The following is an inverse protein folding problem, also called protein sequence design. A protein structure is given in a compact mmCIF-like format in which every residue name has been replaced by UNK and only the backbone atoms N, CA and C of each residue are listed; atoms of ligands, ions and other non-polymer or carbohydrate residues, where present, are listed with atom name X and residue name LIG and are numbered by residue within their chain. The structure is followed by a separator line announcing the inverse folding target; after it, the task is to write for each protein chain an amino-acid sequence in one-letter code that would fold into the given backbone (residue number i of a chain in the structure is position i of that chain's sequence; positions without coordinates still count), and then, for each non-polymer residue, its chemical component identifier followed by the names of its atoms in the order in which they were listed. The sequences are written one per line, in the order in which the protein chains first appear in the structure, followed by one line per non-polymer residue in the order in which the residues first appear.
data_IF_282854286675
#
_entry.id   IF_282854286675
#
_cell.length_a   1.000
_cell.length_b   1.000
_cell.length_c   1.000
_cell.angle_alpha   90.00
_cell.angle_beta   90.00
_cell.angle_gamma   90.00
#
_symmetry.space_group_name_H-M   'P 1'
#
loop_
_entity.id
_entity.type
_entity.pdbx_description
1 polymer ?
#
# COMPACT_ATOMS: atom_id res chain seq x y z
N UNK A 1 -33.02 5.49 5.48
CA UNK A 1 -31.32 6.27 5.50
C UNK A 1 -31.03 7.53 6.18
N UNK A 2 -30.59 7.73 7.44
CA UNK A 2 -31.01 8.54 8.39
C UNK A 2 -29.75 10.00 7.33
N UNK A 3 -29.70 11.10 7.90
CA UNK A 3 -28.28 12.06 7.43
C UNK A 3 -27.30 11.59 8.17
N UNK A 4 -26.85 11.11 9.09
CA UNK A 4 -26.07 10.16 10.05
C UNK A 4 -25.76 9.03 9.14
N UNK A 5 -26.20 7.97 8.91
CA UNK A 5 -26.42 6.77 8.13
C UNK A 5 -25.66 7.40 6.70
N UNK A 6 -26.16 7.98 6.22
CA UNK A 6 -25.54 8.57 4.71
C UNK A 6 -24.42 9.25 5.00
N UNK A 7 -23.82 10.31 5.90
CA UNK A 7 -22.82 10.43 6.02
C UNK A 7 -21.31 9.53 6.32
N UNK A 8 -21.77 8.48 7.12
CA UNK A 8 -21.19 7.29 7.33
C UNK A 8 -20.64 6.51 6.30
N UNK A 9 -21.88 6.44 5.58
CA UNK A 9 -21.61 5.57 4.02
C UNK A 9 -20.80 6.44 3.21
N UNK A 10 -20.21 7.98 3.11
CA UNK A 10 -19.49 8.70 2.42
C UNK A 10 -18.13 8.16 3.32
N UNK A 11 -18.43 8.75 4.44
CA UNK A 11 -16.74 8.37 4.66
C UNK A 11 -16.41 7.21 4.51
N UNK A 12 -16.77 5.56 4.81
CA UNK A 12 -16.75 4.39 4.61
C UNK A 12 -15.83 4.40 2.51
N UNK A 13 -17.00 5.13 1.81
CA UNK A 13 -16.28 4.80 0.56
C UNK A 13 -14.92 5.92 0.52
N UNK A 14 -14.84 7.50 1.02
CA UNK A 14 -14.05 7.52 0.65
C UNK A 14 -12.99 6.85 1.41
N UNK A 15 -13.02 6.04 2.46
CA UNK A 15 -11.88 5.64 3.65
C UNK A 15 -11.36 3.89 2.58
N UNK A 16 -12.53 3.54 1.87
CA UNK A 16 -12.37 2.80 0.43
C UNK A 16 -11.34 2.97 -0.72
N UNK A 17 -12.20 4.32 -1.11
CA UNK A 17 -11.25 4.64 -2.15
C UNK A 17 -9.60 5.52 -2.48
N UNK A 18 -9.55 6.08 -1.10
CA UNK A 18 -7.97 5.94 -0.67
C UNK A 18 -7.42 4.89 -0.06
N UNK A 19 -7.52 3.80 0.10
CA UNK A 19 -6.59 2.76 0.58
C UNK A 19 -6.64 2.01 -0.81
N UNK A 20 -7.43 2.06 -2.05
CA UNK A 20 -7.13 1.42 -3.12
C UNK A 20 -6.18 2.33 -3.74
N UNK A 21 -6.24 4.16 -3.67
CA UNK A 21 -5.51 5.11 -4.68
C UNK A 21 -4.17 4.24 -3.62
N UNK A 22 -4.05 4.09 -2.74
CA UNK A 22 -2.54 4.10 -1.94
C UNK A 22 -2.33 2.53 -2.44
N UNK A 23 -2.51 1.63 -2.16
CA UNK A 23 -2.32 0.01 -2.86
C UNK A 23 -1.96 0.59 -4.24
N UNK A 24 -2.52 1.22 -5.47
CA UNK A 24 -2.28 1.09 -6.59
C UNK A 24 -0.95 1.50 -6.59
N UNK A 25 -0.63 2.34 -5.99
CA UNK A 25 0.48 3.70 -5.74
C UNK A 25 1.75 2.70 -5.24
N UNK A 26 1.62 1.79 -4.61
CA UNK A 26 2.48 0.66 -3.98
C UNK A 26 2.99 -0.32 -4.86
N UNK A 27 1.73 -0.97 -5.44
CA UNK A 27 1.50 -1.52 -6.23
C UNK A 27 3.07 -0.99 -7.51
N UNK A 28 2.72 0.03 -7.99
CA UNK A 28 3.52 0.13 -9.33
C UNK A 28 4.84 0.53 -8.93
N UNK A 29 5.52 1.21 -7.62
CA UNK A 29 6.17 1.50 -7.44
C UNK A 29 7.43 0.09 -7.03
N UNK A 30 6.40 -1.03 -6.69
CA UNK A 30 7.34 -2.29 -6.34
C UNK A 30 7.49 -3.31 -8.01
N UNK A 31 6.74 -2.83 -8.56
CA UNK A 31 6.73 -3.31 -9.81
C UNK A 31 8.05 -2.54 -10.87
N UNK A 32 8.25 -1.69 -10.28
CA UNK A 32 9.58 -1.07 -10.84
C UNK A 32 10.70 -1.16 -10.15
N UNK A 33 10.61 -1.40 -9.11
CA UNK A 33 11.59 -1.73 -8.05
C UNK A 33 11.79 -3.23 -8.65
N UNK A 34 10.91 -3.90 -8.45
CA UNK A 34 11.50 -5.31 -9.04
C UNK A 34 12.02 -5.45 -10.43
N UNK A 35 11.71 -5.00 -11.37
CA UNK A 35 12.04 -4.45 -12.59
C UNK A 35 13.95 -4.00 -12.74
N UNK A 36 13.86 -3.23 -11.37
CA UNK A 36 15.26 -3.01 -11.21
C UNK A 36 16.21 -3.90 -11.01
N UNK A 37 15.79 -4.78 -10.19
CA UNK A 37 16.41 -6.10 -9.21
C UNK A 37 16.49 -6.97 -10.56
N UNK A 38 15.89 -7.31 -11.04
CA UNK A 38 15.82 -8.23 -12.54
C UNK A 38 16.62 -7.78 -13.72
N UNK A 39 17.10 -6.47 -13.51
CA UNK A 39 17.90 -5.85 -14.72
C UNK A 39 18.98 -5.83 -13.91
N UNK A 40 19.32 -6.57 -12.92
CA UNK A 40 20.96 -6.58 -11.70
C UNK A 40 20.87 -5.41 -11.03
N UNK A 41 20.13 -3.88 -11.09
CA UNK A 41 20.08 -3.63 -9.93
C UNK A 41 19.61 -3.67 -8.49
N UNK A 42 20.31 -4.28 -8.26
CA UNK A 42 20.31 -4.98 -6.64
C UNK A 42 20.51 -4.61 -5.45
N UNK A 43 20.72 -3.11 -5.58
CA UNK A 43 21.87 -2.55 -4.13
C UNK A 43 20.77 -2.78 -2.45
N UNK A 44 21.58 -2.47 -1.73
CA UNK A 44 21.02 -2.76 -0.20
C UNK A 44 19.82 -2.11 -0.13
N UNK A 45 20.03 -0.83 -0.67
CA UNK A 45 19.31 0.34 -0.37
C UNK A 45 17.84 -0.16 -1.30
N UNK A 46 17.49 -0.60 -2.67
CA UNK A 46 16.35 -1.26 -3.56
C UNK A 46 16.02 -2.07 -2.48
N UNK A 47 16.51 -2.92 -1.89
CA UNK A 47 15.95 -3.83 -1.20
C UNK A 47 15.30 -3.60 0.05
N UNK A 48 15.60 -2.35 0.71
CA UNK A 48 15.25 -2.15 1.60
C UNK A 48 13.82 -1.10 1.42
N UNK A 49 14.04 -0.64 0.39
CA UNK A 49 12.91 -0.36 -0.15
C UNK A 49 11.77 -0.88 -0.50
N UNK A 50 12.05 -2.09 -1.45
CA UNK A 50 11.75 -3.03 -1.88
C UNK A 50 10.61 -3.40 -0.47
N UNK A 51 11.27 -3.57 0.76
CA UNK A 51 10.98 -4.51 2.31
C UNK A 51 9.91 -3.34 3.17
N UNK A 52 10.20 -1.78 2.69
CA UNK A 52 9.17 -1.39 3.63
C UNK A 52 7.80 -0.94 2.37
N UNK A 53 7.64 -0.75 1.07
CA UNK A 53 6.88 -1.04 0.68
C UNK A 53 5.76 -2.38 0.88
N UNK A 54 6.54 -3.02 0.73
CA UNK A 54 5.49 -4.79 1.09
C UNK A 54 5.09 -4.84 2.49
N UNK A 55 5.86 -3.91 3.56
CA UNK A 55 4.92 -3.84 4.94
C UNK A 55 4.20 -3.16 4.93
N UNK A 56 4.53 -2.01 4.25
CA UNK A 56 3.01 -1.02 4.06
C UNK A 56 1.95 -1.69 3.00
N UNK A 57 2.22 -2.40 2.07
CA UNK A 57 0.95 -3.31 1.47
C UNK A 57 0.39 -4.22 2.13
N UNK A 58 0.92 -4.87 3.26
CA UNK A 58 0.16 -6.02 4.16
C UNK A 58 0.03 -4.90 4.75
N UNK A 59 -0.16 -4.17 5.52
CA UNK A 59 -0.25 -3.35 6.87
C UNK A 59 -2.04 -2.91 6.20
N UNK A 60 -1.87 -2.48 4.62
CA UNK A 60 -3.33 -2.06 4.15
C UNK A 60 -4.50 -3.47 4.21
N UNK A 61 -3.86 -4.64 3.70
CA UNK A 61 -4.54 -6.14 3.77
C UNK A 61 -5.17 -6.45 5.01
N UNK A 62 -4.74 -6.02 6.06
CA UNK A 62 -5.62 -5.56 7.73
C UNK A 62 -3.87 -6.72 8.34
N UNK A 63 -2.93 -6.47 7.95
CA UNK A 63 -1.53 -7.21 8.82
C UNK A 63 -0.55 -5.99 9.06
N UNK A 64 -1.31 -5.00 10.00
CA UNK A 64 -0.45 -4.37 10.87
C UNK A 64 0.97 -4.63 11.40
N UNK A 65 0.92 -5.67 11.97
CA UNK A 65 2.37 -6.19 12.37
C UNK A 65 3.44 -6.16 11.87
N UNK A 66 2.99 -5.92 10.03
CA UNK A 66 3.81 -6.07 9.36
C UNK A 66 4.95 -4.25 9.43
N UNK A 67 5.08 -3.80 10.04
CA UNK A 67 5.29 -2.40 10.18
C UNK A 67 6.14 -2.36 11.22
N UNK A 68 6.33 -3.44 11.78
CA UNK A 68 6.80 -3.43 13.39
C UNK A 68 8.60 -4.55 13.28
N UNK A 69 8.42 -4.64 11.57
CA UNK A 69 9.86 -5.75 11.40
C UNK A 69 10.88 -5.37 11.23
#
# INVERSE_FOLDING_TARGET
MTRAEFEAQCEAEEAAFLRELEWRHITRQLEALYGAVRAGNGTEHIRQRIRRLEALQAALQGFPEALAA
#
